data_IF_703931954383
#
_entry.id   IF_703931954383
#
_cell.length_a   1.000
_cell.length_b   1.000
_cell.length_c   1.000
_cell.angle_alpha   90.00
_cell.angle_beta   90.00
_cell.angle_gamma   90.00
#
_symmetry.space_group_name_H-M   'P 1'
#
loop_
_entity.id
_entity.type
_entity.pdbx_description
1 polymer ?
#
# COMPACT_ATOMS: atom_id res chain seq x y z
N UNK A 1 -15.44 -26.32 -9.15
CA UNK A 1 -13.44 -25.36 -9.29
C UNK A 1 -13.81 -24.54 -8.04
N UNK A 2 -14.81 -23.43 -7.66
CA UNK A 2 -14.73 -22.54 -6.93
C UNK A 2 -14.72 -22.75 -5.65
N UNK A 3 -15.13 -24.35 -4.96
CA UNK A 3 -15.19 -24.58 -3.13
C UNK A 3 -14.80 -25.92 -3.32
N UNK A 4 -13.42 -26.29 -4.27
CA UNK A 4 -12.50 -27.62 -4.44
C UNK A 4 -10.91 -26.95 -4.31
N UNK A 5 -10.78 -27.77 -3.34
CA UNK A 5 -8.93 -28.47 -2.62
C UNK A 5 -8.42 -26.40 -2.23
N UNK A 6 -7.53 -26.08 -2.83
CA UNK A 6 -6.78 -24.98 -2.52
C UNK A 6 -7.41 -23.22 -2.87
N UNK A 7 -8.58 -23.43 -2.96
CA UNK A 7 -9.64 -22.50 -3.43
C UNK A 7 -10.08 -21.42 -2.12
N UNK A 8 -10.42 -22.70 -1.10
CA UNK A 8 -10.14 -22.26 0.08
C UNK A 8 -9.54 -21.60 1.35
N UNK A 9 -8.02 -21.18 0.63
CA UNK A 9 -7.20 -20.26 1.01
C UNK A 9 -7.67 -18.65 0.43
N UNK A 10 -8.18 -18.86 -0.70
CA UNK A 10 -8.39 -17.53 -1.36
C UNK A 10 -9.71 -16.69 -0.89
N UNK A 11 -10.98 -18.02 -0.36
CA UNK A 11 -11.93 -17.64 0.32
C UNK A 11 -12.07 -16.82 1.58
N UNK A 12 -10.96 -17.27 2.42
CA UNK A 12 -10.54 -17.38 3.37
C UNK A 12 -9.63 -15.80 3.91
N UNK A 13 -9.02 -15.25 2.75
CA UNK A 13 -8.14 -14.37 2.37
C UNK A 13 -9.27 -13.04 2.43
N UNK A 14 -10.09 -13.64 1.13
CA UNK A 14 -11.48 -12.38 0.54
C UNK A 14 -12.00 -12.10 1.58
N UNK A 15 -12.65 -13.29 2.73
CA UNK A 15 -13.46 -12.38 3.81
C UNK A 15 -12.63 -12.24 5.37
N UNK A 16 -11.63 -12.77 5.30
CA UNK A 16 -10.62 -11.93 6.21
C UNK A 16 -10.64 -10.74 6.05
N UNK A 17 -9.80 -10.40 4.56
CA UNK A 17 -10.41 -8.91 4.04
C UNK A 17 -11.17 -8.09 4.43
N UNK A 18 -12.56 -8.98 4.32
CA UNK A 18 -14.07 -8.24 4.46
C UNK A 18 -13.90 -7.80 6.27
N UNK A 19 -13.53 -8.67 6.87
CA UNK A 19 -14.05 -8.65 8.40
C UNK A 19 -12.92 -7.67 8.34
N UNK A 20 -11.38 -7.35 8.66
CA UNK A 20 -10.60 -6.31 8.65
C UNK A 20 -11.44 -4.97 8.31
N UNK A 21 -12.08 -5.15 6.77
CA UNK A 21 -12.42 -3.47 6.38
C UNK A 21 -13.56 -3.26 7.31
N UNK A 22 -14.32 -3.77 7.66
CA UNK A 22 -15.76 -3.62 8.64
C UNK A 22 -15.29 -3.01 10.00
N UNK A 23 -13.92 -3.63 10.57
CA UNK A 23 -13.38 -3.77 11.77
C UNK A 23 -12.98 -1.87 11.53
N UNK A 24 -12.04 -2.02 10.54
CA UNK A 24 -11.58 -0.95 10.22
C UNK A 24 -11.85 0.71 9.96
N UNK A 25 -13.50 0.44 9.70
CA UNK A 25 -14.07 1.57 9.23
C UNK A 25 -14.67 2.84 10.55
N UNK A 26 -14.14 2.25 11.74
CA UNK A 26 -14.03 3.06 12.99
C UNK A 26 -12.93 4.51 13.10
N UNK A 27 -11.74 3.41 11.99
CA UNK A 27 -10.73 4.14 12.21
C UNK A 27 -10.86 5.03 10.99
N UNK A 28 -11.37 4.26 9.54
CA UNK A 28 -11.07 4.79 8.52
C UNK A 28 -12.02 5.75 7.88
N UNK A 29 -12.96 6.00 8.05
CA UNK A 29 -14.35 6.95 7.80
C UNK A 29 -14.19 8.14 8.75
N UNK A 30 -12.97 8.31 9.92
CA UNK A 30 -13.03 9.38 10.49
C UNK A 30 -11.85 9.92 9.51
N UNK A 31 -10.61 9.41 8.92
CA UNK A 31 -9.78 9.77 8.05
C UNK A 31 -10.07 10.25 6.99
N UNK A 32 -10.95 9.69 6.28
CA UNK A 32 -11.45 9.42 5.27
C UNK A 32 -12.80 10.42 4.84
N UNK A 33 -13.63 10.88 5.71
CA UNK A 33 -14.83 11.25 6.03
C UNK A 33 -15.29 12.38 4.56
N UNK A 34 -14.57 12.83 4.16
CA UNK A 34 -14.75 13.35 2.85
C UNK A 34 -15.33 12.68 1.70
N UNK A 35 -14.69 11.53 1.43
CA UNK A 35 -15.01 10.53 0.58
C UNK A 35 -16.01 9.85 0.60
N UNK A 36 -16.65 9.48 -0.83
CA UNK A 36 -18.21 9.32 -0.78
C UNK A 36 -18.29 7.51 -0.14
N UNK A 37 -17.23 6.92 -0.28
CA UNK A 37 -17.28 5.64 0.35
C UNK A 37 -16.93 5.60 2.14
N UNK A 38 -16.17 6.71 2.56
CA UNK A 38 -15.66 7.15 3.53
C UNK A 38 -14.32 6.46 3.61
N UNK A 39 -13.59 5.67 2.60
CA UNK A 39 -12.58 5.24 2.63
C UNK A 39 -12.72 3.82 2.81
N UNK A 40 -13.71 3.02 2.46
CA UNK A 40 -14.09 1.85 2.32
C UNK A 40 -12.95 0.74 1.92
N UNK A 41 -12.46 0.50 1.07
CA UNK A 41 -11.39 -0.20 0.10
C UNK A 41 -10.20 0.17 1.45
N UNK A 42 -9.79 1.56 1.64
CA UNK A 42 -8.72 1.71 2.48
C UNK A 42 -8.93 1.44 3.94
N UNK A 43 -9.95 0.72 4.58
CA UNK A 43 -10.09 0.47 5.37
C UNK A 43 -9.74 -1.12 5.77
N UNK A 44 -9.72 -1.85 4.79
CA UNK A 44 -8.95 -3.06 4.46
C UNK A 44 -7.07 -2.54 4.41
N UNK A 45 -6.69 -2.21 4.17
CA UNK A 45 -5.33 -1.94 4.26
C UNK A 45 -4.92 -1.02 5.71
N UNK A 46 -5.84 -0.53 6.14
CA UNK A 46 -5.55 0.44 7.15
C UNK A 46 -5.43 -0.27 7.92
N UNK A 47 -6.40 -1.45 8.56
CA UNK A 47 -6.27 -2.69 10.08
C UNK A 47 -5.43 -3.59 9.13
N UNK A 48 -4.78 -3.65 7.75
CA UNK A 48 -3.49 -4.58 7.96
C UNK A 48 -1.99 -3.92 8.34
N UNK A 49 -2.20 -2.44 7.64
CA UNK A 49 -1.55 -1.52 8.43
C UNK A 49 -1.09 -1.77 10.11
N UNK A 50 -2.63 -1.55 11.07
CA UNK A 50 -1.81 -1.54 12.11
C UNK A 50 -1.74 -2.39 12.60
N UNK A 51 -2.13 -3.50 12.35
CA UNK A 51 -2.41 -4.84 13.79
C UNK A 51 -0.80 -5.60 12.61
N UNK A 52 -0.45 -5.42 11.56
CA UNK A 52 0.92 -6.03 11.16
C UNK A 52 1.77 -5.37 11.77
N UNK A 53 1.41 -4.09 11.68
CA UNK A 53 3.19 -3.25 12.53
C UNK A 53 3.29 -3.27 13.55
N UNK A 54 1.68 -3.02 14.43
CA UNK A 54 1.70 -3.60 16.04
C UNK A 54 2.46 -5.44 16.18
N UNK A 55 2.16 -5.55 15.52
CA UNK A 55 2.72 -7.40 16.02
C UNK A 55 4.15 -6.86 15.84
N UNK A 56 4.47 -6.85 14.48
CA UNK A 56 5.84 -6.63 14.29
C UNK A 56 6.70 -5.96 14.93
N UNK A 57 6.29 -4.54 15.34
CA UNK A 57 6.75 -3.91 16.48
C UNK A 57 7.37 -4.42 17.65
N UNK A 58 5.92 -5.20 18.53
CA UNK A 58 6.01 -5.68 19.75
C UNK A 58 6.89 -6.68 20.18
N UNK A 59 6.77 -7.81 18.36
CA UNK A 59 8.00 -9.40 18.47
C UNK A 59 9.29 -8.55 18.24
N UNK A 60 9.44 -7.28 17.58
CA UNK A 60 10.76 -7.19 17.29
C UNK A 60 11.68 -6.48 18.59
N UNK A 61 11.00 -5.92 19.58
CA UNK A 61 11.22 -5.08 20.57
C UNK A 61 11.18 -6.19 22.02
N UNK A 62 11.01 -7.62 21.76
CA UNK A 62 10.97 -8.63 22.71
C UNK A 62 9.89 -8.89 23.51
N UNK A 63 8.75 -8.28 23.43
CA UNK A 63 7.92 -8.02 24.22
C UNK A 63 7.07 -9.13 24.03
N UNK A 64 7.20 -10.04 23.11
CA UNK A 64 5.90 -10.59 22.29
C UNK A 64 6.91 -11.56 21.24
N UNK A 65 5.92 -12.88 20.96
CA UNK A 65 6.37 -14.01 20.27
C UNK A 65 5.65 -13.71 19.29
N UNK A 66 6.42 -14.32 17.78
CA UNK A 66 5.72 -14.13 16.70
C UNK A 66 5.10 -15.20 16.45
N UNK A 67 4.01 -15.64 16.86
CA UNK A 67 2.76 -16.85 17.15
C UNK A 67 1.80 -16.39 16.13
N UNK A 68 0.85 -17.34 15.55
CA UNK A 68 -0.27 -16.99 15.40
C UNK A 68 -1.15 -16.67 16.38
N UNK A 69 -1.07 -17.02 17.85
CA UNK A 69 -1.65 -16.48 18.39
C UNK A 69 -1.48 -14.96 19.21
N UNK A 70 -0.19 -14.32 18.77
CA UNK A 70 0.31 -13.09 19.20
C UNK A 70 -0.79 -12.38 17.94
N UNK A 71 -0.67 -12.81 16.58
CA UNK A 71 -1.11 -12.44 15.38
C UNK A 71 -2.70 -11.88 15.75
N UNK A 72 -3.56 -13.05 16.00
CA UNK A 72 -4.72 -13.13 16.43
C UNK A 72 -5.25 -12.23 17.64
N UNK A 73 -4.53 -12.43 18.21
CA UNK A 73 -4.62 -12.01 19.98
C UNK A 73 -4.69 -9.99 19.76
N UNK A 74 -3.84 -9.38 19.07
CA UNK A 74 -3.36 -8.11 18.47
C UNK A 74 -4.27 -7.74 17.74
N UNK A 75 -4.78 -8.69 16.51
CA UNK A 75 -6.16 -8.12 15.76
C UNK A 75 -7.20 -8.13 16.55
N UNK A 76 -7.70 -9.04 17.20
CA UNK A 76 -8.70 -8.65 18.00
C UNK A 76 -8.47 -7.49 19.17
N UNK A 77 -7.81 -7.55 19.81
CA UNK A 77 -7.62 -6.02 20.60
C UNK A 77 -7.93 -4.98 19.66
N UNK A 78 -7.13 -4.74 18.63
CA UNK A 78 -7.91 -3.84 17.11
C UNK A 78 -8.86 -3.52 17.43
N UNK A 79 -9.83 -4.87 17.19
CA UNK A 79 -11.03 -5.45 16.85
C UNK A 79 -11.79 -4.46 18.02
N UNK A 80 -11.57 -4.93 19.67
CA UNK A 80 -12.28 -4.16 20.07
C UNK A 80 -12.38 -2.88 20.77
N UNK A 81 -10.95 -1.98 20.26
CA UNK A 81 -10.34 -0.94 20.09
C UNK A 81 -11.16 -0.66 19.63
N UNK A 82 -11.49 -0.97 18.13
CA UNK A 82 -12.62 -0.61 17.15
C UNK A 82 -13.99 -0.28 17.38
N UNK A 83 -14.73 -1.06 18.17
CA UNK A 83 -15.74 -0.92 18.62
C UNK A 83 -16.20 0.14 19.46
N UNK A 84 -15.05 0.34 20.55
CA UNK A 84 -15.15 1.20 21.40
C UNK A 84 -15.00 2.23 20.57
N UNK A 85 -14.57 2.69 19.69
CA UNK A 85 -14.57 3.94 18.85
C UNK A 85 -15.45 4.40 18.19
N UNK A 86 -16.03 2.95 17.41
CA UNK A 86 -17.03 3.46 16.81
C UNK A 86 -18.41 3.65 17.89
N UNK A 87 -18.24 3.54 18.87
CA UNK A 87 -19.64 3.62 20.05
C UNK A 87 -19.48 5.13 20.86
N UNK A 88 -18.21 5.55 20.39
CA UNK A 88 -17.95 7.02 21.11
C UNK A 88 -18.29 7.41 19.76
N UNK A 89 -18.05 7.66 18.87
CA UNK A 89 -17.97 8.29 17.22
C UNK A 89 -19.82 8.58 17.24
N UNK A 90 -20.29 7.46 17.34
CA UNK A 90 -21.75 7.34 17.41
C UNK A 90 -22.46 8.01 18.43
N UNK A 91 -22.15 7.90 19.43
CA UNK A 91 -22.88 8.63 20.65
C UNK A 91 -22.41 10.40 20.25
N UNK A 92 -21.04 10.93 19.39
CA UNK A 92 -20.76 11.87 19.10
C UNK A 92 -21.78 12.52 17.70
N UNK A 93 -22.69 11.41 17.53
CA UNK A 93 -23.70 11.84 16.01
C UNK A 93 -23.08 11.81 14.84
N UNK A 94 -21.65 11.12 14.86
CA UNK A 94 -21.03 10.71 13.85
C UNK A 94 -21.06 8.86 13.24
N UNK A 95 -21.66 9.10 12.26
CA UNK A 95 -21.71 7.73 11.68
C UNK A 95 -20.50 7.62 10.66
N UNK A 96 -19.36 6.68 10.86
CA UNK A 96 -18.38 6.34 9.91
C UNK A 96 -18.42 5.27 8.83
N UNK A 97 -19.62 4.88 9.09
CA UNK A 97 -20.36 3.79 7.79
C UNK A 97 -20.68 4.53 6.66
N UNK A 98 -20.34 4.00 5.77
CA UNK A 98 -20.96 4.67 4.10
C UNK A 98 -22.49 4.11 3.13
N UNK A 99 -23.33 4.43 4.53
CA UNK A 99 -24.54 3.86 4.27
C UNK A 99 -25.42 4.52 3.37
N UNK A 100 -24.87 5.53 3.47
CA UNK A 100 -25.61 6.56 1.57
C UNK A 100 -24.98 6.29 0.72
N UNK A 101 -23.73 5.54 0.56
CA UNK A 101 -23.43 5.36 -0.90
C UNK A 101 -23.58 3.63 -1.21
N UNK A 102 -24.07 2.79 -0.63
CA UNK A 102 -23.97 1.17 -0.49
C UNK A 102 -23.72 1.07 -2.16
N UNK A 103 -24.01 1.17 -2.67
CA UNK A 103 -23.82 1.20 -4.60
C UNK A 103 -22.03 1.34 -4.87
N UNK A 104 -21.69 2.67 -4.51
CA UNK A 104 -20.21 2.31 -4.28
C UNK A 104 -19.51 1.77 -3.68
N UNK A 105 -19.91 0.96 -2.73
CA UNK A 105 -19.24 0.06 -1.88
C UNK A 105 -19.28 -1.47 -2.81
N UNK A 106 -20.43 -1.24 -3.05
CA UNK A 106 -20.75 -2.63 -4.17
C UNK A 106 -20.09 -2.74 -4.55
N UNK A 107 -19.75 -2.08 -5.72
CA UNK A 107 -19.24 -1.77 -7.11
C UNK A 107 -17.54 -1.95 -6.49
N UNK A 108 -17.10 -1.38 -5.57
CA UNK A 108 -15.77 -1.61 -4.91
C UNK A 108 -15.47 -3.24 -4.75
N UNK A 109 -16.59 -3.62 -4.23
CA UNK A 109 -16.36 -4.64 -3.64
C UNK A 109 -16.14 -6.12 -5.06
N UNK A 110 -17.54 -5.82 -5.88
CA UNK A 110 -17.04 -6.56 -6.85
C UNK A 110 -15.95 -6.59 -7.81
N UNK A 111 -15.32 -4.87 -8.04
CA UNK A 111 -14.02 -5.21 -8.35
C UNK A 111 -13.03 -5.51 -7.75
N UNK A 112 -13.33 -5.40 -6.40
CA UNK A 112 -12.02 -6.07 -5.94
C UNK A 112 -11.86 -7.66 -5.50
N UNK A 113 -12.98 -8.22 -5.70
CA UNK A 113 -13.39 -9.52 -5.58
C UNK A 113 -13.09 -9.89 -7.26
N UNK A 114 -13.56 -9.31 -8.46
CA UNK A 114 -13.16 -9.95 -9.39
C UNK A 114 -11.48 -9.72 -9.82
N UNK A 115 -10.96 -8.44 -9.68
CA UNK A 115 -9.67 -8.21 -9.90
C UNK A 115 -8.73 -9.19 -9.25
N UNK A 116 -9.18 -9.82 -7.61
CA UNK A 116 -8.04 -10.48 -6.85
C UNK A 116 -8.72 -12.17 -7.27
N UNK A 117 -9.79 -12.38 -8.02
CA UNK A 117 -10.45 -13.71 -8.61
C UNK A 117 -9.24 -14.05 -9.84
N UNK A 118 -9.37 -12.69 -10.70
CA UNK A 118 -8.62 -12.91 -12.55
C UNK A 118 -7.03 -13.04 -12.20
N UNK A 119 -6.06 -12.51 -10.81
CA UNK A 119 -4.81 -12.34 -10.74
C UNK A 119 -4.40 -13.67 -10.22
N UNK A 120 -5.60 -14.23 -9.16
CA UNK A 120 -5.23 -15.44 -8.70
C UNK A 120 -5.52 -16.64 -9.74
N UNK A 121 -6.34 -16.62 -10.80
CA UNK A 121 -6.49 -17.30 -11.35
C UNK A 121 -5.71 -17.67 -12.75
N UNK A 122 -5.03 -16.56 -13.33
CA UNK A 122 -3.63 -16.22 -14.04
C UNK A 122 -2.11 -16.94 -13.40
N UNK A 123 -2.53 -16.50 -11.57
CA UNK A 123 -1.23 -16.99 -10.93
C UNK A 123 -1.27 -18.80 -11.04
N UNK A 124 -2.46 -19.12 -11.23
CA UNK A 124 -2.59 -20.99 -11.39
C UNK A 124 -1.49 -21.52 -12.42
N UNK A 125 -1.36 -20.64 -13.66
CA UNK A 125 -0.71 -21.23 -14.55
C UNK A 125 0.29 -21.52 -14.01
N UNK A 126 1.33 -20.37 -13.35
CA UNK A 126 2.69 -20.44 -13.05
C UNK A 126 2.99 -20.13 -11.66
N UNK A 127 2.48 -21.12 -10.69
CA UNK A 127 2.34 -21.29 -9.33
C UNK A 127 3.68 -21.86 -8.62
N UNK A 128 4.83 -21.90 -9.63
CA UNK A 128 6.21 -22.29 -8.75
C UNK A 128 6.51 -20.90 -8.26
N UNK A 129 7.57 -21.31 -6.97
CA UNK A 129 8.45 -20.52 -6.78
C UNK A 129 9.86 -20.43 -7.03
N UNK A 130 10.01 -20.61 -8.39
CA UNK A 130 11.06 -20.89 -9.24
C UNK A 130 11.61 -19.69 -10.11
N UNK A 131 12.51 -19.53 -10.71
CA UNK A 131 13.48 -18.33 -11.43
C UNK A 131 13.27 -17.38 -10.74
N UNK A 132 14.31 -16.27 -11.30
CA UNK A 132 14.24 -14.98 -10.58
C UNK A 132 14.67 -15.11 -9.15
N UNK A 133 13.93 -14.08 -8.57
CA UNK A 133 14.40 -14.16 -6.74
C UNK A 133 13.08 -14.49 -5.82
N UNK A 134 12.42 -15.73 -6.63
CA UNK A 134 11.28 -15.83 -5.97
C UNK A 134 11.17 -17.00 -4.88
N UNK A 135 12.52 -17.76 -4.68
CA UNK A 135 13.32 -18.74 -3.62
C UNK A 135 13.63 -18.36 -2.47
N UNK A 136 14.40 -16.75 -2.53
CA UNK A 136 14.78 -15.99 -1.43
C UNK A 136 13.46 -15.83 -0.78
N UNK A 137 12.57 -14.88 -1.70
CA UNK A 137 11.50 -14.09 -1.13
C UNK A 137 10.44 -15.35 -0.07
N UNK A 138 10.16 -16.46 -1.14
CA UNK A 138 9.50 -17.54 -0.40
C UNK A 138 10.19 -17.80 1.12
N UNK A 139 11.52 -18.27 0.58
CA UNK A 139 12.75 -18.55 1.50
C UNK A 139 12.62 -17.27 3.08
N UNK A 140 12.45 -16.42 2.73
CA UNK A 140 12.23 -15.44 3.79
C UNK A 140 10.44 -16.12 4.46
N UNK A 141 9.69 -16.06 4.05
CA UNK A 141 8.38 -15.79 4.15
C UNK A 141 8.27 -17.60 4.89
N UNK A 142 9.22 -18.51 4.95
CA UNK A 142 9.33 -19.87 5.48
C UNK A 142 9.84 -19.56 6.38
N UNK A 143 11.11 -18.83 6.41
CA UNK A 143 12.06 -18.59 7.83
C UNK A 143 11.36 -17.86 8.84
N UNK A 144 10.70 -16.92 8.59
CA UNK A 144 9.70 -16.27 9.75
C UNK A 144 8.56 -16.93 9.87
N UNK A 145 7.88 -17.81 9.49
CA UNK A 145 6.48 -18.77 9.25
C UNK A 145 6.82 -19.97 10.76
N UNK A 146 8.79 -20.46 10.69
CA UNK A 146 9.56 -21.03 11.94
C UNK A 146 9.49 -20.59 13.25
N UNK A 147 9.87 -18.95 12.75
CA UNK A 147 10.90 -17.97 13.90
C UNK A 147 9.36 -17.42 14.38
N UNK A 148 9.70 -17.72 16.03
CA UNK A 148 9.26 -16.87 17.34
C UNK A 148 9.69 -15.36 17.29
N UNK A 149 11.08 -14.90 16.47
CA UNK A 149 11.53 -13.85 16.57
C UNK A 149 11.89 -13.50 15.26
N UNK A 150 11.76 -11.61 15.44
CA UNK A 150 11.82 -10.79 13.97
C UNK A 150 13.33 -10.20 14.23
N UNK A 151 13.81 -10.15 13.55
CA UNK A 151 14.03 -10.85 11.82
C UNK A 151 14.26 -11.97 12.52
N UNK A 152 13.77 -12.97 11.71
CA UNK A 152 14.06 -14.19 11.80
C UNK A 152 15.67 -14.77 10.92
N UNK A 153 15.83 -15.92 11.61
CA UNK A 153 17.45 -16.36 11.43
C UNK A 153 17.61 -16.71 9.68
N UNK A 154 18.77 -16.39 9.44
CA UNK A 154 18.68 -16.25 7.72
C UNK A 154 19.18 -17.89 6.99
N UNK A 155 18.44 -18.23 5.89
CA UNK A 155 18.42 -19.18 5.37
C UNK A 155 19.87 -20.01 4.78
N UNK A 156 20.44 -18.87 4.59
CA UNK A 156 21.54 -19.17 3.83
C UNK A 156 22.93 -19.15 5.00
N UNK A 157 22.78 -18.66 5.78
CA UNK A 157 23.30 -18.24 6.74
C UNK A 157 23.63 -18.45 8.67
N UNK A 158 22.73 -19.74 9.31
CA UNK A 158 22.65 -19.92 10.26
C UNK A 158 22.77 -19.06 11.89
N UNK A 159 23.83 -18.75 11.52
CA UNK A 159 24.06 -17.73 12.73
C UNK A 159 24.04 -16.43 12.58
N UNK A 160 23.16 -16.01 11.78
CA UNK A 160 23.11 -14.81 11.24
C UNK A 160 21.15 -14.73 11.13
N UNK A 161 20.94 -13.40 11.19
CA UNK A 161 19.47 -12.87 10.46
C UNK A 161 19.38 -12.24 9.54
N UNK A 162 17.77 -12.68 8.88
CA UNK A 162 17.54 -12.05 7.50
C UNK A 162 17.87 -10.40 7.98
N UNK A 163 18.98 -9.87 7.11
CA UNK A 163 19.62 -8.87 6.48
C UNK A 163 18.76 -8.07 5.11
N UNK A 164 17.34 -7.98 5.13
CA UNK A 164 17.23 -7.75 4.15
C UNK A 164 15.59 -6.85 4.16
N UNK A 165 15.26 -5.94 3.29
CA UNK A 165 13.60 -5.39 3.58
C UNK A 165 12.71 -6.48 3.83
N UNK A 166 13.01 -7.14 4.82
CA UNK A 166 11.93 -8.43 4.63
C UNK A 166 9.77 -7.88 4.80
N UNK A 167 9.74 -6.58 4.81
CA UNK A 167 9.14 -6.05 5.37
C UNK A 167 7.60 -6.16 4.71
N UNK A 168 7.48 -6.64 3.24
CA UNK A 168 6.84 -7.06 2.03
C UNK A 168 6.31 -8.62 2.32
N UNK A 169 7.44 -9.34 2.67
CA UNK A 169 7.09 -10.90 3.01
C UNK A 169 6.78 -11.28 4.19
N UNK A 170 7.08 -10.41 5.09
CA UNK A 170 6.82 -9.95 6.90
C UNK A 170 5.02 -9.94 6.91
N UNK A 171 4.83 -9.02 6.07
CA UNK A 171 2.32 -8.81 5.98
C UNK A 171 2.29 -10.18 5.29
N UNK A 172 2.52 -10.97 4.25
CA UNK A 172 2.05 -12.36 4.06
C UNK A 172 2.14 -13.07 4.89
N UNK A 173 3.60 -13.05 5.33
CA UNK A 173 3.54 -14.21 6.50
C UNK A 173 2.84 -13.92 7.54
N UNK A 174 2.27 -12.53 8.30
CA UNK A 174 1.24 -11.98 9.04
C UNK A 174 0.15 -12.51 8.82
N UNK A 175 -0.57 -12.27 7.56
CA UNK A 175 -1.48 -12.84 7.18
C UNK A 175 -1.74 -13.93 6.97
N UNK A 176 -0.86 -15.04 6.35
CA UNK A 176 -0.68 -16.63 6.18
C UNK A 176 -1.43 -16.98 8.04
N UNK A 177 -0.22 -16.59 8.82
CA UNK A 177 -0.64 -16.71 10.24
C UNK A 177 -1.98 -15.99 10.71
N UNK A 178 -2.67 -15.29 11.09
CA UNK A 178 -4.01 -14.55 10.80
C UNK A 178 -5.02 -15.46 10.34
N UNK A 179 -5.07 -16.04 9.43
CA UNK A 179 -5.85 -16.65 8.19
C UNK A 179 -5.72 -18.24 8.46
N UNK A 180 -4.54 -18.78 9.31
CA UNK A 180 -4.03 -20.28 9.37
C UNK A 180 -3.79 -21.30 8.25
N UNK A 181 -3.62 -20.38 7.38
CA UNK A 181 -3.46 -20.76 5.82
C UNK A 181 -2.02 -21.00 5.81
N UNK A 182 -0.76 -21.73 4.70
CA UNK A 182 -0.02 -22.03 4.16
C UNK A 182 0.96 -20.85 3.34
N UNK A 183 2.32 -21.20 3.55
CA UNK A 183 3.19 -20.17 2.66
C UNK A 183 3.46 -20.84 1.35
N UNK A 184 3.03 -22.00 0.99
CA UNK A 184 3.13 -22.89 -0.53
C UNK A 184 2.29 -22.14 -1.23
N UNK A 185 0.69 -21.16 -0.66
CA UNK A 185 -0.32 -20.99 -1.39
C UNK A 185 0.09 -19.40 -1.06
N UNK A 186 0.28 -18.88 0.04
CA UNK A 186 0.18 -17.69 0.07
C UNK A 186 1.01 -16.76 -0.48
N UNK A 187 2.19 -17.27 -0.46
CA UNK A 187 3.25 -16.82 -1.39
C UNK A 187 2.85 -16.18 -2.99
N UNK A 188 2.38 -16.97 -3.30
CA UNK A 188 1.29 -16.35 -4.74
C UNK A 188 -0.23 -15.59 -4.43
N UNK A 189 -0.70 -16.10 -3.09
CA UNK A 189 -2.28 -15.24 -3.49
C UNK A 189 -1.48 -13.78 -2.19
N UNK A 190 -0.11 -13.41 -2.23
CA UNK A 190 -0.24 -12.69 -1.19
C UNK A 190 -0.06 -11.17 -2.88
N UNK A 191 0.59 -11.79 -3.71
CA UNK A 191 1.09 -10.75 -4.90
C UNK A 191 -0.80 -10.32 -6.00
N UNK A 192 -1.05 -11.59 -5.93
CA UNK A 192 -2.61 -11.61 -6.41
C UNK A 192 -3.32 -10.82 -5.54
N UNK A 193 -3.30 -10.41 -4.31
CA UNK A 193 -4.19 -9.59 -3.42
C UNK A 193 -3.69 -8.33 -3.52
N UNK A 194 -2.32 -8.42 -3.43
CA UNK A 194 -1.85 -6.80 -3.88
C UNK A 194 -2.49 -6.29 -5.01
N UNK A 195 -2.23 -7.27 -6.30
CA UNK A 195 -2.63 -6.75 -7.65
C UNK A 195 -4.41 -6.34 -7.59
N UNK A 196 -5.19 -6.87 -6.54
CA UNK A 196 -6.22 -6.33 -6.04
C UNK A 196 -6.24 -5.14 -5.93
N UNK A 197 -5.69 -4.63 -4.93
CA UNK A 197 -5.40 -3.46 -4.08
C UNK A 197 -4.95 -2.13 -5.28
N UNK A 198 -3.79 -2.76 -6.05
CA UNK A 198 -3.18 -1.60 -6.66
C UNK A 198 -4.83 -1.05 -7.82
N UNK A 199 -5.37 -2.27 -8.16
CA UNK A 199 -7.09 -1.74 -8.77
C UNK A 199 -7.87 -0.91 -8.25
N UNK A 200 -8.26 -1.37 -6.93
CA UNK A 200 -9.29 -0.46 -6.27
C UNK A 200 -8.79 0.66 -5.42
N UNK A 201 -7.68 0.65 -5.37
CA UNK A 201 -7.58 1.60 -4.31
C UNK A 201 -7.05 3.20 -5.51
N UNK A 202 -6.61 3.03 -6.72
CA UNK A 202 -7.07 3.75 -7.12
C UNK A 202 -7.87 4.37 -8.13
N UNK A 203 -8.52 3.16 -8.16
CA UNK A 203 -10.48 3.29 -7.97
C UNK A 203 -10.89 4.33 -7.19
N UNK A 204 -10.60 3.87 -6.14
CA UNK A 204 -11.40 4.82 -4.83
C UNK A 204 -11.36 6.30 -4.78
N UNK A 205 -9.80 6.41 -5.13
CA UNK A 205 -9.26 7.58 -4.61
C UNK A 205 -9.29 8.81 -6.33
N UNK A 206 -9.05 7.86 -7.79
CA UNK A 206 -9.90 8.60 -8.23
C UNK A 206 -11.49 9.36 -8.89
N UNK A 207 -11.88 8.36 -8.43
CA UNK A 207 -13.23 8.27 -8.18
C UNK A 207 -13.82 9.67 -7.26
N UNK A 208 -13.26 9.16 -6.48
CA UNK A 208 -13.50 10.68 -5.14
C UNK A 208 -13.05 11.73 -6.33
N UNK A 209 -11.62 11.97 -6.91
CA UNK A 209 -11.60 13.28 -7.56
C UNK A 209 -12.21 13.96 -8.54
N UNK A 210 -12.36 12.95 -9.19
CA UNK A 210 -13.15 13.28 -10.19
C UNK A 210 -14.75 13.67 -9.69
N UNK A 211 -15.46 13.61 -8.33
CA UNK A 211 -16.52 13.48 -8.18
C UNK A 211 -16.62 15.31 -7.36
N UNK A 212 -15.12 15.27 -6.96
CA UNK A 212 -14.70 17.00 -6.36
C UNK A 212 -14.95 17.97 -6.94
N UNK A 213 -14.33 17.54 -8.35
CA UNK A 213 -14.21 17.98 -9.36
C UNK A 213 -15.74 18.34 -10.39
N UNK A 214 -16.04 17.37 -10.39
CA UNK A 214 -18.00 17.43 -10.99
C UNK A 214 -18.37 18.39 -10.78
N UNK A 215 -18.52 18.53 -9.17
CA UNK A 215 -19.57 19.96 -8.75
C UNK A 215 -18.87 21.20 -9.35
N UNK A 216 -17.72 21.64 -9.71
CA UNK A 216 -17.54 22.91 -10.01
C UNK A 216 -17.33 22.88 -11.97
N UNK A 217 -17.45 22.15 -12.83
CA UNK A 217 -17.56 21.85 -13.77
C UNK A 217 -19.16 21.58 -14.00
N UNK A 218 -19.59 22.62 -15.45
CA UNK A 218 -20.88 22.56 -15.45
C UNK A 218 -21.03 21.42 -16.82
N UNK A 219 -21.68 20.19 -16.82
CA UNK A 219 -21.86 19.15 -18.25
C UNK A 219 -21.13 17.93 -18.59
N UNK A 220 -20.99 17.99 -17.34
CA UNK A 220 -19.96 16.72 -16.78
C UNK A 220 -21.04 15.30 -16.79
N UNK A 221 -20.57 13.90 -17.17
CA UNK A 221 -21.80 12.69 -17.50
C UNK A 221 -21.77 12.42 -15.61
N UNK A 222 -22.48 11.76 -15.05
CA UNK A 222 -22.58 11.33 -13.75
C UNK A 222 -22.19 10.24 -13.88
N UNK A 223 -21.92 9.32 -14.46
CA UNK A 223 -21.27 8.13 -14.10
C UNK A 223 -19.23 8.55 -15.09
N UNK A 224 -19.05 10.23 -15.21
CA UNK A 224 -17.69 10.13 -15.15
C UNK A 224 -16.70 9.87 -14.45
N UNK A 225 -16.88 9.95 -12.88
CA UNK A 225 -16.36 9.35 -11.85
C UNK A 225 -15.96 7.47 -12.05
N UNK A 226 -16.97 6.93 -11.96
CA UNK A 226 -16.41 5.56 -12.19
C UNK A 226 -15.93 5.21 -13.69
N UNK A 227 -15.58 5.98 -13.99
CA UNK A 227 -15.48 5.71 -15.54
C UNK A 227 -13.99 5.89 -15.04
N UNK A 228 -13.35 7.07 -14.32
CA UNK A 228 -12.34 7.70 -14.34
C UNK A 228 -11.34 6.40 -13.43
N UNK A 229 -12.24 6.32 -12.27
CA UNK A 229 -11.95 5.16 -11.53
C UNK A 229 -11.46 4.08 -12.11
N UNK A 230 -12.17 3.34 -12.84
CA UNK A 230 -11.87 2.28 -13.52
C UNK A 230 -10.68 2.42 -14.21
N UNK A 231 -10.93 2.98 -15.29
CA UNK A 231 -9.06 3.87 -15.93
C UNK A 231 -8.04 3.49 -14.83
N UNK A 232 -8.29 4.74 -13.69
CA UNK A 232 -6.93 4.38 -12.92
C UNK A 232 -6.52 3.14 -12.42
N UNK A 233 -7.90 2.34 -12.06
CA UNK A 233 -7.58 1.02 -11.67
C UNK A 233 -6.65 -0.24 -12.73
N UNK A 234 -7.04 0.22 -13.42
CA UNK A 234 -6.59 -0.28 -15.21
C UNK A 234 -5.49 -0.26 -15.06
N UNK A 235 -4.60 1.76 -15.45
CA UNK A 235 -3.72 2.36 -15.11
C UNK A 235 -2.64 1.54 -14.13
N UNK A 236 -2.95 1.28 -13.22
CA UNK A 236 -1.71 1.24 -12.28
C UNK A 236 -1.94 -0.13 -11.69
N UNK A 237 -3.31 -1.32 -12.03
CA UNK A 237 -3.09 -2.95 -11.78
C UNK A 237 -2.32 -3.75 -13.31
N UNK A 238 -3.19 -3.13 -14.23
CA UNK A 238 -2.87 -4.18 -15.38
C UNK A 238 -2.31 -3.65 -16.29
N UNK A 239 -2.10 -2.75 -16.31
CA UNK A 239 -1.35 -1.62 -18.17
C UNK A 239 -0.01 -1.55 -17.48
N UNK A 240 0.71 -2.04 -18.85
CA UNK A 240 2.37 -1.74 -18.60
C UNK A 240 2.75 -0.92 -19.86
N UNK A 241 3.82 -0.52 -19.90
CA UNK A 241 4.39 0.08 -21.10
C UNK A 241 4.33 -0.38 -22.44
N UNK A 242 4.41 0.48 -23.36
CA UNK A 242 3.73 -0.26 -25.12
C UNK A 242 4.80 -1.39 -25.64
N UNK A 243 5.43 -1.74 -24.64
CA UNK A 243 6.67 -2.42 -25.15
C UNK A 243 6.19 -3.16 -25.66
N UNK A 244 5.14 -4.34 -24.91
CA UNK A 244 4.71 -5.62 -25.53
C UNK A 244 3.51 -5.40 -26.84
N UNK A 245 3.11 -4.30 -26.65
CA UNK A 245 1.81 -3.75 -27.83
C UNK A 245 2.91 -3.75 -29.17
N UNK A 246 3.91 -3.14 -29.52
CA UNK A 246 4.87 -2.85 -30.17
C UNK A 246 5.59 -3.98 -30.60
N UNK A 247 6.29 -4.90 -29.44
CA UNK A 247 7.46 -6.21 -30.11
C UNK A 247 6.82 -7.28 -29.75
N UNK A 248 5.64 -7.00 -29.12
CA UNK A 248 4.78 -8.85 -29.20
C UNK A 248 3.80 -8.72 -30.16
N UNK A 249 3.40 -7.97 -30.90
CA UNK A 249 2.10 -7.53 -31.33
C UNK A 249 2.08 -7.06 -32.37
N UNK A 250 2.82 -5.70 -32.67
CA UNK A 250 2.85 -4.89 -34.36
C UNK A 250 3.76 -5.19 -34.92
N UNK A 251 5.12 -5.55 -34.41
CA UNK A 251 6.29 -6.01 -35.20
C UNK A 251 6.30 -7.05 -35.43
N UNK A 252 5.51 -8.50 -35.43
CA UNK A 252 5.91 -9.41 -35.39
C UNK A 252 4.83 -9.54 -36.81
N UNK A 253 3.80 -8.63 -36.60
CA UNK A 253 2.30 -8.45 -37.44
C UNK A 253 3.15 -7.76 -38.69
N UNK A 254 3.43 -7.34 -38.50
CA UNK A 254 4.85 -6.09 -39.81
C UNK A 254 5.46 -7.13 -40.18
N UNK A 255 5.97 -8.17 -40.01
CA UNK A 255 7.66 -8.93 -40.31
C UNK A 255 6.61 -10.13 -40.87
N UNK A 256 5.22 -10.71 -40.53
CA UNK A 256 4.83 -11.58 -41.27
C UNK A 256 3.83 -10.83 -42.81
N UNK A 257 3.43 -9.30 -42.52
CA UNK A 257 3.28 -8.83 -43.54
C UNK A 257 4.13 -9.30 -45.10
N UNK A 258 5.19 -8.77 -44.70
CA UNK A 258 6.37 -8.53 -45.35
C UNK A 258 7.03 -9.87 -45.78
N UNK A 259 6.79 -11.30 -45.31
CA UNK A 259 6.99 -12.44 -45.19
C UNK A 259 8.33 -12.50 -44.80
N UNK A 260 8.72 -11.69 -43.86
CA UNK A 260 10.03 -11.58 -42.72
C UNK A 260 10.32 -12.93 -41.99
N UNK A 261 11.00 -13.62 -41.39
CA UNK A 261 10.84 -14.60 -40.18
C UNK A 261 10.49 -13.46 -38.93
N UNK A 262 9.71 -14.49 -37.78
CA UNK A 262 8.59 -13.63 -36.97
C UNK A 262 9.43 -13.42 -35.58
N UNK A 263 9.69 -12.41 -35.46
CA UNK A 263 11.19 -12.72 -33.98
C UNK A 263 10.15 -13.27 -32.82
N UNK A 264 11.09 -13.71 -32.09
CA UNK A 264 10.39 -13.97 -30.74
C UNK A 264 10.21 -13.05 -29.91
N UNK A 265 9.60 -12.82 -28.46
CA UNK A 265 9.26 -11.69 -27.70
C UNK A 265 9.74 -12.28 -26.42
N UNK A 266 10.56 -11.81 -26.18
CA UNK A 266 10.48 -12.08 -24.59
C UNK A 266 10.32 -11.17 -23.41
N UNK A 267 9.32 -11.61 -22.38
CA UNK A 267 8.22 -10.18 -21.67
C UNK A 267 9.29 -9.64 -20.78
N UNK A 268 10.89 -10.13 -19.83
CA UNK A 268 11.50 -8.99 -19.66
C UNK A 268 12.16 -8.29 -20.65
N UNK A 269 12.41 -8.14 -21.70
CA UNK A 269 12.53 -6.54 -22.23
C UNK A 269 11.59 -5.66 -22.39
N UNK A 270 10.64 -5.88 -21.53
CA UNK A 270 9.46 -4.73 -21.17
C UNK A 270 10.26 -3.75 -20.01
N UNK A 271 11.21 -3.91 -19.29
CA UNK A 271 11.99 -3.24 -17.97
C UNK A 271 13.57 -3.21 -18.26
N UNK A 272 13.83 -3.36 -19.59
CA UNK A 272 14.79 -3.64 -19.93
C UNK A 272 15.56 -2.20 -21.30
N UNK A 273 15.96 -0.92 -20.86
CA UNK A 273 15.74 0.03 -21.51
C UNK A 273 17.51 0.99 -21.30
N UNK A 274 17.61 1.23 -20.34
CA UNK A 274 18.31 2.45 -19.25
C UNK A 274 19.58 0.98 -19.61
N UNK A 275 20.85 1.61 -20.20
CA UNK A 275 21.92 0.95 -20.60
C UNK A 275 21.83 -0.70 -21.27
N UNK A 276 21.03 -1.13 -21.88
CA UNK A 276 20.76 -1.83 -22.94
C UNK A 276 20.85 -1.31 -24.14
N UNK A 277 20.08 -0.35 -24.27
CA UNK A 277 19.74 0.16 -25.93
C UNK A 277 20.38 2.07 -25.72
N UNK A 278 21.58 2.61 -26.01
CA UNK A 278 22.83 1.58 -25.96
C UNK A 278 23.07 0.97 -25.14
N UNK A 279 23.76 0.05 -25.31
CA UNK A 279 24.65 -0.57 -24.15
C UNK A 279 25.23 -0.27 -23.63
N UNK A 280 25.11 -0.03 -22.39
CA UNK A 280 26.26 0.65 -21.22
C UNK A 280 26.74 -0.20 -20.00
N UNK A 281 27.32 -0.24 -19.42
CA UNK A 281 27.97 -0.58 -18.43
C UNK A 281 27.00 -0.39 -16.73
N UNK A 282 26.15 0.56 -16.77
CA UNK A 282 25.24 1.30 -16.26
C UNK A 282 23.95 0.88 -16.40
N UNK A 283 23.15 -0.40 -16.57
CA UNK A 283 22.50 -1.14 -16.73
C UNK A 283 20.86 -1.06 -15.48
N UNK A 284 20.06 -0.39 -16.12
CA UNK A 284 19.08 0.14 -15.06
C UNK A 284 17.65 -1.56 -15.26
N UNK A 285 17.29 -1.99 -14.44
CA UNK A 285 15.71 -2.64 -14.92
C UNK A 285 14.80 -1.67 -14.29
N UNK A 286 13.41 -1.67 -15.01
CA UNK A 286 12.77 -0.19 -14.77
C UNK A 286 11.33 -0.82 -15.12
N UNK A 287 11.13 -1.94 -13.74
CA UNK A 287 9.56 -2.58 -12.64
C UNK A 287 8.59 -1.76 -13.07
N UNK A 288 7.63 -2.40 -13.34
CA UNK A 288 6.11 -1.75 -12.98
C UNK A 288 5.10 -2.80 -12.98
N UNK A 289 4.07 -2.47 -12.21
CA UNK A 289 3.35 -3.24 -11.12
C UNK A 289 2.69 -4.76 -11.90
N UNK A 290 1.95 -4.30 -12.89
CA UNK A 290 1.91 -5.84 -13.79
C UNK A 290 2.95 -6.15 -14.47
N UNK A 291 3.62 -5.81 -14.41
CA UNK A 291 5.08 -6.76 -14.59
C UNK A 291 5.59 -7.74 -13.60
N UNK A 292 5.59 -7.36 -12.54
CA UNK A 292 5.89 -7.86 -11.07
C UNK A 292 4.73 -8.80 -11.21
N UNK A 293 3.71 -8.46 -11.15
CA UNK A 293 2.24 -9.23 -10.96
C UNK A 293 2.23 -10.34 -12.25
N UNK A 294 3.05 -10.15 -13.11
CA UNK A 294 2.87 -11.27 -14.22
C UNK A 294 4.12 -12.49 -14.00
N UNK A 295 5.11 -11.99 -13.74
CA UNK A 295 6.69 -12.48 -13.31
C UNK A 295 6.07 -13.57 -12.09
N UNK A 296 5.41 -12.73 -10.84
CA UNK A 296 4.88 -13.34 -9.87
C UNK A 296 5.84 -13.28 -8.95
N UNK A 297 7.28 -12.01 -8.84
CA UNK A 297 7.57 -11.97 -7.79
C UNK A 297 7.09 -11.04 -6.67
N UNK A 298 7.67 -11.66 -4.97
CA UNK A 298 7.07 -10.79 -4.11
C UNK A 298 8.12 -10.16 -3.74
N UNK A 299 8.58 -8.98 -4.39
CA UNK A 299 9.75 -8.39 -3.71
C UNK A 299 9.16 -7.11 -3.05
N UNK A 300 9.87 -6.51 -2.17
CA UNK A 300 9.46 -5.61 -1.45
C UNK A 300 8.61 -4.41 -2.01
N UNK A 301 9.28 -3.86 -3.22
CA UNK A 301 8.60 -2.49 -4.00
C UNK A 301 7.00 -3.14 -4.10
N UNK A 302 6.73 -4.30 -4.70
CA UNK A 302 5.45 -5.02 -5.15
C UNK A 302 4.20 -4.84 -3.75
N UNK A 303 4.94 -5.19 -2.44
CA UNK A 303 4.14 -5.34 -1.48
C UNK A 303 3.62 -4.23 -1.07
N UNK A 304 4.72 -3.18 -1.29
CA UNK A 304 4.45 -2.12 -0.63
C UNK A 304 3.57 -0.80 -1.71
N UNK A 305 3.03 -1.19 -3.02
CA UNK A 305 1.99 -0.37 -3.49
C UNK A 305 0.99 -0.20 -2.69
N UNK A 306 0.31 -1.05 -2.29
CA UNK A 306 -0.81 -1.23 -1.47
C UNK A 306 -0.82 -0.02 -0.36
N UNK A 307 0.31 0.07 0.11
CA UNK A 307 0.40 1.03 1.26
C UNK A 307 0.80 2.72 0.85
N UNK A 308 1.79 2.78 -0.26
CA UNK A 308 1.68 3.84 -0.66
C UNK A 308 0.66 4.50 -1.51
N UNK A 309 -0.47 3.19 -2.07
CA UNK A 309 -1.91 4.10 -2.61
C UNK A 309 -2.92 4.42 -1.24
N UNK A 310 -2.70 3.80 0.13
CA UNK A 310 -3.27 4.66 1.22
C UNK A 310 -2.58 6.03 2.02
N UNK A 311 -1.47 5.95 1.48
CA UNK A 311 -0.57 7.23 1.97
C UNK A 311 -1.00 7.96 0.93
N UNK A 312 -1.43 7.80 -0.07
CA UNK A 312 -1.86 9.00 -1.47
C UNK A 312 -2.98 9.47 -1.14
N UNK A 313 -3.94 8.12 -0.76
CA UNK A 313 -5.63 8.25 -0.29
C UNK A 313 -5.41 9.58 0.78
N UNK A 314 -4.29 9.05 2.17
CA UNK A 314 -4.63 9.86 2.89
C UNK A 314 -4.47 11.12 3.29
N UNK A 315 -3.27 11.51 2.00
CA UNK A 315 -3.08 13.04 1.84
C UNK A 315 -4.14 13.31 1.01
N UNK A 316 -4.42 12.76 0.01
CA UNK A 316 -5.72 13.85 -0.60
C UNK A 316 -6.87 13.67 0.38
N UNK A 317 -7.38 12.66 1.22
CA UNK A 317 -8.00 13.00 2.36
C UNK A 317 -8.38 14.08 3.36
N UNK A 318 -7.11 14.45 3.60
CA UNK A 318 -6.64 15.96 4.47
C UNK A 318 -6.43 16.92 3.85
N UNK A 319 -6.32 16.44 2.49
CA UNK A 319 -6.25 18.39 1.45
C UNK A 319 -7.90 17.89 1.25
N UNK A 320 -8.59 17.50 1.54
CA UNK A 320 -9.64 17.66 0.90
C UNK A 320 -10.21 18.88 2.79
N UNK A 321 -10.06 17.92 3.52
CA UNK A 321 -10.91 18.52 5.07
C UNK A 321 -10.16 19.60 5.32
N UNK A 322 -8.89 19.97 4.78
CA UNK A 322 -8.33 21.50 5.49
C UNK A 322 -8.60 22.07 4.42
N UNK A 323 -9.05 22.43 3.46
CA UNK A 323 -9.53 23.33 2.64
C UNK A 323 -10.98 23.72 2.82
N UNK A 324 -11.36 23.09 3.45
CA UNK A 324 -12.84 23.33 4.79
C UNK A 324 -12.81 24.00 5.76
N UNK A 325 -11.37 23.84 6.57
CA UNK A 325 -10.87 24.71 7.94
C UNK A 325 -10.34 25.75 7.48
N UNK A 326 -10.26 26.57 7.58
CA UNK A 326 -9.63 28.18 7.76
C UNK A 326 -8.77 28.07 9.77
N UNK A 327 -7.84 27.08 9.90
CA UNK A 327 -7.04 27.99 11.11
C UNK A 327 -6.65 29.22 11.13
N UNK A 328 -7.57 29.52 12.53
CA UNK A 328 -6.83 31.14 12.72
C UNK A 328 -6.35 31.28 14.51
N UNK A 329 -4.93 31.46 14.11
CA UNK A 329 -4.20 31.89 15.35
C UNK A 329 -5.12 32.56 16.43
N UNK A 330 -5.19 33.69 16.04
CA UNK A 330 -5.44 34.68 16.98
C UNK A 330 -6.87 34.06 18.16
N UNK A 331 -7.65 33.17 17.24
CA UNK A 331 -8.51 32.46 17.82
C UNK A 331 -8.57 31.81 19.26
N UNK A 332 -7.53 31.05 19.00
CA UNK A 332 -6.87 29.70 19.69
C UNK A 332 -5.37 30.05 20.87
N UNK A 333 -5.12 31.14 20.82
CA UNK A 333 -3.72 31.36 21.60
C UNK A 333 -2.09 30.25 21.06
N UNK A 334 -0.96 30.79 21.11
CA UNK A 334 0.02 30.09 20.17
C UNK A 334 0.21 28.12 20.92
N UNK A 335 0.29 28.28 21.77
CA UNK A 335 0.44 26.65 22.53
C UNK A 335 -0.76 25.84 21.84
N UNK A 336 -1.77 26.45 21.97
CA UNK A 336 -3.16 25.14 21.42
C UNK A 336 -2.98 25.16 19.61
N UNK A 337 -2.89 26.38 18.70
CA UNK A 337 -2.37 26.32 17.64
C UNK A 337 -1.32 25.60 17.51
N UNK A 338 0.03 24.99 18.21
CA UNK A 338 0.87 24.48 17.29
C UNK A 338 0.84 23.19 17.95
N UNK A 339 -0.30 22.76 19.03
CA UNK A 339 -0.17 21.18 19.56
C UNK A 339 -1.40 20.60 18.27
N UNK A 340 -2.30 21.72 18.06
CA UNK A 340 -3.49 21.15 16.63
C UNK A 340 -2.26 21.07 15.35
N UNK A 341 -1.47 21.68 15.04
CA UNK A 341 -0.94 21.54 14.08
C UNK A 341 0.02 20.46 14.31
N UNK A 342 0.59 20.09 14.81
CA UNK A 342 1.76 18.66 15.10
C UNK A 342 0.93 17.44 15.51
N UNK A 343 0.11 17.47 16.60
CA UNK A 343 -0.77 16.01 17.14
C UNK A 343 -1.83 15.78 15.59
N UNK A 344 -2.03 16.22 14.77
CA UNK A 344 -2.90 15.71 13.70
C UNK A 344 -2.88 14.43 13.06
N UNK A 345 -4.03 14.07 13.64
CA UNK A 345 -3.81 12.16 13.29
C UNK A 345 -3.69 11.69 11.99
N UNK A 346 -3.54 12.34 10.33
CA UNK A 346 -3.00 12.35 9.19
C UNK A 346 -1.42 12.56 9.17
N UNK A 347 -1.08 13.24 10.12
CA UNK A 347 0.41 13.89 10.07
C UNK A 347 1.44 12.58 10.64
N UNK A 348 0.62 11.80 12.43
CA UNK A 348 0.78 10.70 12.41
C UNK A 348 0.62 9.20 11.69
N UNK A 349 -0.28 9.52 11.19
CA UNK A 349 -0.54 7.98 9.83
C UNK A 349 0.45 8.22 9.05
N UNK A 350 0.34 9.16 8.14
CA UNK A 350 1.56 9.36 7.12
C UNK A 350 2.95 9.12 8.16
N UNK A 351 3.32 9.87 8.88
CA UNK A 351 4.80 9.69 9.76
C UNK A 351 5.30 7.76 10.00
N UNK A 352 3.68 7.20 10.52
CA UNK A 352 3.84 5.83 10.36
C UNK A 352 3.92 5.43 9.28
N UNK A 353 3.18 5.25 7.96
CA UNK A 353 3.60 4.78 7.18
C UNK A 353 4.67 5.22 6.36
N UNK A 354 5.51 6.01 6.39
CA UNK A 354 6.73 6.25 5.93
C UNK A 354 8.01 6.06 6.73
N UNK A 355 7.78 5.56 8.01
CA UNK A 355 8.44 4.74 8.60
C UNK A 355 8.60 3.64 8.00
N UNK A 356 7.76 2.46 7.68
CA UNK A 356 7.63 1.57 7.38
C UNK A 356 7.69 1.45 6.20
N UNK A 357 7.98 2.36 4.97
CA UNK A 357 8.31 1.94 4.19
C UNK A 357 10.23 2.05 4.18
N UNK A 358 11.00 2.30 5.42
CA UNK A 358 12.12 2.35 5.66
C UNK A 358 12.76 0.07 5.69
N UNK A 359 11.66 0.03 5.55
CA UNK A 359 11.67 -1.51 6.06
C UNK A 359 10.66 -2.15 4.58
N UNK A 360 9.80 -1.64 4.19
CA UNK A 360 8.92 -2.49 3.06
C UNK A 360 9.73 -1.87 1.78
N UNK A 361 10.26 -0.94 1.68
CA UNK A 361 10.96 -0.15 0.69
C UNK A 361 11.78 1.14 0.89
N UNK A 362 12.77 1.13 1.00
CA UNK A 362 13.64 2.32 1.43
C UNK A 362 13.75 3.62 0.25
N UNK A 363 13.16 3.17 -0.98
CA UNK A 363 13.46 3.90 -1.86
C UNK A 363 11.83 4.83 -1.89
N UNK A 364 10.83 3.43 -1.81
CA UNK A 364 9.79 4.69 -1.22
C UNK A 364 9.58 5.65 0.06
N UNK A 365 10.61 5.62 1.11
CA UNK A 365 10.58 6.47 2.55
C UNK A 365 11.12 7.75 1.51
N UNK A 366 12.03 7.95 0.77
CA UNK A 366 12.74 8.83 0.31
C UNK A 366 11.58 9.73 -0.71
N UNK A 367 10.72 9.10 -1.78
CA UNK A 367 9.97 9.36 -2.56
C UNK A 367 9.08 10.38 -1.94
N UNK A 368 8.43 9.65 -1.52
CA UNK A 368 6.84 9.42 -0.39
C UNK A 368 7.15 10.82 0.72
N UNK A 369 8.15 10.48 1.26
CA UNK A 369 8.90 11.58 2.07
C UNK A 369 8.51 13.24 1.62
N UNK A 370 9.31 13.46 0.13
CA UNK A 370 9.16 14.41 -0.63
C UNK A 370 7.84 14.89 -1.21
N UNK A 371 6.93 13.83 -1.59
CA UNK A 371 5.98 13.86 -1.97
C UNK A 371 4.64 14.28 -0.19
N UNK A 372 4.72 13.89 0.79
CA UNK A 372 4.21 14.03 1.59
C UNK A 372 4.53 15.71 2.37
N UNK A 373 5.60 15.98 2.24
CA UNK A 373 6.54 17.25 2.30
C UNK A 373 5.83 18.27 1.33
N UNK A 374 5.86 18.21 -0.15
CA UNK A 374 5.00 19.14 -0.91
C UNK A 374 3.88 19.02 -0.82
N UNK A 375 2.92 18.02 0.29
CA UNK A 375 1.37 18.40 0.09
C UNK A 375 1.48 18.92 1.64
N UNK A 376 2.12 18.69 2.58
CA UNK A 376 2.42 19.45 3.99
C UNK A 376 2.54 21.22 3.42
N UNK A 377 3.52 21.90 2.73
CA UNK A 377 3.66 22.59 2.29
C UNK A 377 2.59 23.10 1.48
N UNK A 378 1.49 22.91 0.27
CA UNK A 378 0.88 23.29 0.14
C UNK A 378 -0.35 23.21 0.55
N UNK A 379 -0.37 22.90 1.54
CA UNK A 379 -1.45 22.73 2.41
C UNK A 379 -1.35 23.80 3.51
N UNK A 380 -0.26 23.90 4.20
CA UNK A 380 0.18 25.50 4.44
C UNK A 380 -0.43 26.25 4.04
N UNK A 381 0.08 26.65 3.01
CA UNK A 381 -0.05 27.86 2.00
C UNK A 381 -1.39 28.04 2.04
N UNK A 382 -2.42 27.29 1.42
CA UNK A 382 -3.72 27.48 1.72
C UNK A 382 -4.19 27.86 2.87
N UNK A 383 -3.56 27.29 4.22
CA UNK A 383 -4.43 26.97 5.45
C UNK A 383 -4.11 28.90 6.09
N UNK A 384 -2.99 29.24 5.92
CA UNK A 384 -1.76 30.45 6.92
C UNK A 384 -2.01 31.56 5.96
N UNK A 385 -2.30 31.57 4.80
CA UNK A 385 -3.29 32.99 4.10
C UNK A 385 -1.95 33.86 4.12
N UNK A 386 -0.62 33.93 3.19
CA UNK A 386 0.53 34.89 3.09
C UNK A 386 1.22 35.05 3.83
N UNK A 387 1.29 34.98 5.11
CA UNK A 387 2.23 34.67 6.44
C UNK A 387 3.09 33.56 6.14
N UNK A 388 4.74 34.10 5.36
CA UNK A 388 5.38 33.26 4.60
C UNK A 388 6.29 32.93 5.82
N UNK A 389 6.80 33.27 6.71
CA UNK A 389 7.42 33.12 7.75
C UNK A 389 6.65 31.92 8.59
N UNK A 390 5.31 31.92 9.36
CA UNK A 390 4.56 30.89 9.98
C UNK A 390 4.59 29.81 8.84
N UNK A 391 4.02 30.11 7.39
CA UNK A 391 4.17 28.43 6.27
C UNK A 391 5.37 28.14 6.62
N UNK A 392 6.42 28.81 6.75
CA UNK A 392 8.05 27.99 6.44
C UNK A 392 8.39 27.31 7.90
N UNK A 393 7.89 28.10 9.04
CA UNK A 393 8.25 27.18 10.74
C UNK A 393 6.90 26.60 10.63
N UNK A 394 6.02 26.43 10.14
CA UNK A 394 4.77 25.21 10.33
C UNK A 394 5.19 23.65 9.78
N UNK A 395 5.72 24.11 8.37
CA UNK A 395 6.11 23.29 7.25
C UNK A 395 7.88 22.17 7.72
N UNK A 396 7.97 23.20 8.22
CA UNK A 396 9.66 22.43 9.09
C UNK A 396 9.25 21.74 10.10
N UNK A 397 8.95 22.12 10.69
CA UNK A 397 8.41 21.47 12.02
C UNK A 397 7.33 20.05 11.74
N UNK A 398 6.88 19.99 11.08
CA UNK A 398 5.75 19.13 10.41
C UNK A 398 6.60 18.10 9.99
N UNK A 399 7.57 18.75 8.81
CA UNK A 399 8.50 17.85 8.36
C UNK A 399 9.47 16.70 9.33
N UNK A 400 10.21 17.57 10.50
CA UNK A 400 11.25 17.36 11.21
C UNK A 400 10.03 16.33 12.14
N UNK A 401 8.96 16.61 12.54
CA UNK A 401 8.25 15.74 13.12
C UNK A 401 7.69 14.05 12.77
N UNK A 402 7.43 14.41 11.44
CA UNK A 402 7.16 13.38 10.26
C UNK A 402 8.45 12.20 10.47
N UNK A 403 9.90 13.14 10.24
CA UNK A 403 10.48 11.95 10.10
C UNK A 403 10.93 11.86 11.29
N UNK A 404 11.25 12.44 12.41
CA UNK A 404 11.33 11.91 13.96
C UNK A 404 10.66 10.91 14.11
N UNK A 405 9.63 10.99 13.99
CA UNK A 405 8.74 9.55 14.26
C UNK A 405 8.87 8.42 13.42
N UNK A 406 9.26 8.32 12.10
CA UNK A 406 9.14 7.80 11.08
C UNK A 406 10.46 7.01 11.49
N UNK A 407 11.66 7.21 11.82
CA UNK A 407 12.84 7.15 12.37
C UNK A 407 13.14 6.35 13.43
N UNK A 408 11.86 6.73 14.50
CA UNK A 408 11.84 6.37 15.88
C UNK A 408 11.03 5.11 15.78
N UNK A 409 9.80 4.77 15.09
CA UNK A 409 9.05 3.61 15.01
C UNK A 409 9.41 2.81 14.51
N UNK A 410 11.03 2.78 13.52
CA UNK A 410 11.58 2.28 13.05
C UNK A 410 12.97 1.71 13.25
N UNK A 411 13.29 1.87 14.59
CA UNK A 411 14.58 1.59 15.48
C UNK A 411 14.23 0.04 15.20
N UNK A 412 13.30 -0.36 15.93
CA UNK A 412 14.15 -1.93 15.85
C UNK A 412 14.78 -3.07 14.61
N UNK A 413 14.39 -2.28 13.51
CA UNK A 413 15.02 -2.61 12.46
C UNK A 413 15.94 -1.85 11.61
N UNK A 414 16.55 -0.71 11.53
CA UNK A 414 17.61 0.57 11.71
C UNK A 414 18.85 -0.43 12.53
N UNK A 415 18.30 -0.36 13.45
CA UNK A 415 19.68 -1.29 14.32
C UNK A 415 20.24 -2.52 14.31
N UNK A 416 19.52 -3.67 13.70
CA UNK A 416 19.50 -4.75 12.94
C UNK A 416 20.19 -5.21 11.75
N UNK A 417 19.82 -3.73 10.67
CA UNK A 417 19.96 -3.72 9.60
C UNK A 417 21.52 -3.01 9.06
N UNK A 418 21.79 -3.86 8.27
CA UNK A 418 23.66 -3.43 8.48
C UNK A 418 23.24 -3.19 6.21
N UNK A 419 23.79 -2.00 5.88
CA UNK A 419 23.67 -2.02 4.58
C UNK A 419 24.76 -2.44 3.33
N UNK A 420 24.60 -3.18 2.87
CA UNK A 420 25.79 -3.99 1.51
C UNK A 420 26.67 -2.50 1.23
N UNK A 421 25.90 -1.53 0.87
CA UNK A 421 26.25 -0.42 0.11
C UNK A 421 27.16 0.61 0.89
N UNK A 422 28.35 0.81 1.46
CA UNK A 422 28.77 1.73 1.74
C UNK A 422 29.52 3.07 0.89
N UNK A 423 28.66 4.23 0.86
CA UNK A 423 28.92 5.57 0.32
C UNK A 423 28.15 5.64 -1.31
N UNK A 424 27.67 6.40 -1.14
CA UNK A 424 27.42 6.90 -3.01
C UNK A 424 28.68 6.97 -3.73
N UNK A 425 28.98 6.50 -4.09
CA UNK A 425 30.40 6.27 -5.23
C UNK A 425 30.34 7.37 -6.76
#
# INVERSE_FOLDING_TARGET
FLLKGDVWTFWTWYLLAGVLGIVGMAVTGRLFRGFADKGWMFSKVVSITITGFLTWFLVSVRILKFTTVTCVGITAAFGVACIFLYERQRRQGYDCLPIENLDLVYAEEILFFAVFLLWTYLAGFHPAAHGTEKFMDYGFMEAMMRSKTLPATDLWYSQGKINYYYGGQYFAVFLTKLSGTKVELTYNLMRTFVAAFAFVLPFSLVHQMTLDMQGRVSGWKKNLPSITGFLAGLAVSIAGNMHYVVYAQIIPLIQKLKGEEVSSYWFPDATRYIGFNPDVPDKTIHEFPCYSFVLGDLHAHVVNIMFVLLLLGLLYAWMKKVRNTTPSMEKQGRKKFWMKQLLMPQILAAAMLLGMFHWTNYWDFVIYYVVTGGTVLFMNIICLKGDIRRIAAVTAAQAVEIFAIATVIILPFTLQFTTMVQGVR
#
